data_IF_359523323986
#
_entry.id   IF_359523323986
#
_cell.length_a   1.000
_cell.length_b   1.000
_cell.length_c   1.000
_cell.angle_alpha   90.00
_cell.angle_beta   90.00
_cell.angle_gamma   90.00
#
_symmetry.space_group_name_H-M   'P 1'
#
loop_
_entity.id
_entity.type
_entity.pdbx_description
1 polymer ?
#
# COMPACT_ATOMS: atom_id res chain seq x y z
N UNK A 1 25.63 -5.95 -18.96
CA UNK A 1 26.22 -4.68 -19.00
C UNK A 1 27.73 -4.78 -18.20
N UNK A 2 28.41 -6.12 -18.21
CA UNK A 2 29.22 -6.03 -17.26
C UNK A 2 30.68 -6.48 -17.51
N UNK A 3 31.14 -6.43 -19.09
CA UNK A 3 32.25 -6.75 -19.75
C UNK A 3 32.56 -5.86 -20.91
N UNK A 4 32.04 -4.61 -20.68
CA UNK A 4 32.59 -3.69 -21.65
C UNK A 4 33.24 -2.38 -21.72
N UNK A 5 33.03 -2.23 -19.80
CA UNK A 5 33.52 -0.98 -19.42
C UNK A 5 35.35 -1.14 -18.63
N UNK A 6 35.60 -2.56 -18.42
CA UNK A 6 36.81 -3.09 -18.30
C UNK A 6 37.89 -2.77 -19.02
N UNK A 7 37.73 -2.81 -20.28
CA UNK A 7 38.51 -2.33 -21.55
C UNK A 7 38.78 -0.92 -21.65
N UNK A 8 37.36 0.25 -21.61
CA UNK A 8 37.89 1.49 -21.49
C UNK A 8 39.00 1.96 -20.96
N UNK A 9 39.22 1.37 -19.91
CA UNK A 9 40.07 2.24 -19.01
C UNK A 9 41.51 2.13 -19.19
N UNK A 10 42.03 0.80 -19.98
CA UNK A 10 43.51 0.53 -20.17
C UNK A 10 43.68 1.47 -21.57
N UNK A 11 42.62 1.33 -22.35
CA UNK A 11 42.84 2.08 -23.57
C UNK A 11 43.80 3.27 -23.94
N UNK A 12 42.95 4.59 -22.86
CA UNK A 12 43.85 5.93 -22.55
C UNK A 12 45.07 5.63 -22.37
N UNK A 13 45.55 4.60 -21.22
CA UNK A 13 46.34 4.38 -20.46
C UNK A 13 47.71 3.90 -21.79
N UNK A 14 47.06 2.88 -22.16
CA UNK A 14 47.99 2.42 -23.28
C UNK A 14 48.41 3.66 -24.41
N UNK A 15 47.26 4.80 -24.83
CA UNK A 15 47.72 5.30 -25.77
C UNK A 15 49.05 6.46 -25.63
N UNK A 16 48.12 6.57 -23.79
CA UNK A 16 49.40 7.94 -23.01
C UNK A 16 50.53 7.31 -23.27
N UNK A 17 51.30 6.07 -22.86
CA UNK A 17 52.48 5.13 -22.99
C UNK A 17 53.07 5.27 -24.28
N UNK A 18 51.88 4.49 -25.35
CA UNK A 18 52.69 5.18 -26.55
C UNK A 18 53.29 6.41 -26.88
N UNK A 19 52.24 7.00 -27.06
CA UNK A 19 53.07 8.67 -27.15
C UNK A 19 54.17 9.08 -26.25
N UNK A 20 54.61 8.68 -24.86
CA UNK A 20 55.60 8.45 -24.13
C UNK A 20 56.50 8.11 -25.01
N UNK A 21 56.53 7.05 -25.36
CA UNK A 21 57.66 5.89 -26.19
C UNK A 21 58.26 6.84 -27.92
N UNK A 22 56.81 6.72 -28.30
CA UNK A 22 57.13 7.71 -29.54
C UNK A 22 57.92 9.26 -29.50
N UNK A 23 57.68 9.67 -28.36
CA UNK A 23 58.15 10.99 -28.07
C UNK A 23 59.93 10.93 -27.89
N UNK A 24 59.71 10.08 -27.17
CA UNK A 24 61.49 9.56 -26.77
C UNK A 24 62.36 9.02 -28.38
N UNK A 25 61.69 8.11 -28.79
CA UNK A 25 62.75 7.81 -29.65
C UNK A 25 62.85 8.91 -30.63
N UNK A 26 61.53 9.81 -30.99
CA UNK A 26 61.79 11.01 -32.33
C UNK A 26 63.35 11.82 -31.79
N UNK A 27 62.57 12.24 -30.32
CA UNK A 27 63.74 12.64 -29.54
C UNK A 27 65.16 11.70 -29.82
N UNK A 28 65.57 10.43 -29.72
CA UNK A 28 66.62 10.08 -29.46
C UNK A 28 66.66 10.16 -31.06
N UNK A 29 66.21 9.83 -31.92
CA UNK A 29 66.46 10.20 -33.20
C UNK A 29 66.86 11.46 -33.99
N UNK A 30 66.57 12.46 -33.76
CA UNK A 30 66.66 13.84 -33.36
C UNK A 30 67.90 14.40 -32.82
N UNK A 31 67.97 13.77 -31.97
CA UNK A 31 69.49 13.92 -31.07
C UNK A 31 70.59 14.00 -31.65
N UNK A 32 70.43 11.86 -31.86
CA UNK A 32 71.48 11.21 -32.43
C UNK A 32 72.05 11.94 -34.12
N UNK A 33 71.03 12.58 -34.87
CA UNK A 33 71.34 13.19 -36.08
C UNK A 33 72.05 14.85 -35.47
N UNK A 34 71.58 15.28 -34.76
CA UNK A 34 72.08 16.62 -34.63
C UNK A 34 73.61 16.78 -34.19
N UNK A 35 73.46 15.75 -32.92
CA UNK A 35 75.23 15.63 -32.27
C UNK A 35 76.36 14.72 -33.25
N UNK A 36 76.04 14.18 -34.16
CA UNK A 36 76.57 13.49 -35.73
C UNK A 36 76.57 14.95 -36.78
N UNK A 37 76.18 15.92 -36.54
CA UNK A 37 76.54 16.64 -37.42
C UNK A 37 77.63 18.06 -36.75
N UNK A 38 77.96 17.66 -35.56
CA UNK A 38 79.01 18.80 -34.77
C UNK A 38 77.82 19.98 -34.11
N UNK A 39 76.73 19.59 -34.52
CA UNK A 39 76.06 21.04 -33.00
C UNK A 39 75.90 20.71 -31.76
N UNK A 40 76.17 21.27 -31.04
CA UNK A 40 75.57 20.91 -29.25
C UNK A 40 74.09 22.15 -29.64
N UNK A 41 73.95 21.16 -28.57
CA UNK A 41 72.34 22.04 -28.22
C UNK A 41 72.18 21.99 -26.67
N UNK A 42 70.93 23.15 -26.24
CA UNK A 42 70.88 23.13 -25.16
C UNK A 42 69.83 22.51 -24.39
N UNK A 43 69.64 22.11 -23.47
CA UNK A 43 69.24 20.99 -22.37
C UNK A 43 67.72 21.29 -22.35
N UNK A 44 67.45 22.98 -22.68
CA UNK A 44 65.67 23.05 -22.64
C UNK A 44 64.84 22.95 -23.94
N UNK A 45 65.81 21.80 -25.16
CA UNK A 45 65.15 21.95 -26.29
C UNK A 45 64.37 20.32 -25.71
N UNK A 46 64.95 19.67 -24.58
CA UNK A 46 64.20 18.39 -24.29
C UNK A 46 63.26 18.85 -23.72
N UNK A 47 63.04 19.90 -23.14
CA UNK A 47 61.55 20.47 -22.35
C UNK A 47 60.51 20.43 -24.00
N UNK A 48 60.57 21.03 -24.55
CA UNK A 48 59.95 21.19 -25.24
C UNK A 48 59.29 20.21 -26.36
N UNK A 49 60.55 18.93 -26.07
CA UNK A 49 59.61 17.51 -26.56
C UNK A 49 58.83 16.63 -25.83
N UNK A 50 58.58 17.88 -24.63
CA UNK A 50 57.62 16.76 -23.62
C UNK A 50 56.33 17.77 -23.39
N UNK A 51 56.09 18.53 -24.00
CA UNK A 51 54.72 19.72 -23.87
C UNK A 51 54.13 18.45 -24.32
N UNK A 52 53.88 17.95 -25.64
CA UNK A 52 52.36 16.80 -26.23
C UNK A 52 52.71 16.10 -25.26
N UNK A 53 53.85 15.36 -24.62
CA UNK A 53 52.93 14.31 -23.97
C UNK A 53 52.28 15.19 -22.35
N UNK A 54 52.49 15.94 -22.09
CA UNK A 54 51.96 16.71 -20.54
C UNK A 54 50.83 17.41 -21.17
N UNK A 55 50.26 17.49 -22.63
CA UNK A 55 49.28 17.76 -22.87
C UNK A 55 48.31 16.89 -23.09
N UNK A 56 48.76 15.47 -23.31
CA UNK A 56 48.15 14.92 -23.40
C UNK A 56 47.77 14.22 -22.32
N UNK A 57 48.58 14.23 -20.93
CA UNK A 57 48.19 13.78 -20.00
C UNK A 57 46.94 14.17 -19.01
N UNK A 58 47.23 15.58 -19.38
CA UNK A 58 46.43 16.52 -18.63
C UNK A 58 45.19 16.35 -19.52
N UNK A 59 44.69 16.41 -20.40
CA UNK A 59 43.41 15.91 -21.39
C UNK A 59 42.78 14.78 -21.08
N UNK A 60 43.40 13.89 -20.31
CA UNK A 60 43.25 12.52 -20.25
C UNK A 60 42.68 12.48 -18.51
N UNK A 61 43.69 13.53 -17.84
CA UNK A 61 43.26 13.74 -16.46
C UNK A 61 41.25 14.77 -16.51
N UNK A 62 41.74 15.26 -17.23
CA UNK A 62 40.33 16.30 -17.50
C UNK A 62 39.03 15.45 -18.13
N UNK A 63 39.25 14.60 -19.03
CA UNK A 63 38.24 13.54 -19.37
C UNK A 63 37.64 12.48 -18.70
N UNK A 64 39.07 12.24 -17.41
CA UNK A 64 38.42 11.23 -16.45
C UNK A 64 37.70 12.40 -15.43
N UNK A 65 37.50 13.68 -15.09
CA UNK A 65 37.09 14.25 -13.98
C UNK A 65 35.58 14.98 -14.68
N UNK A 66 35.97 14.73 -16.50
CA UNK A 66 33.92 14.97 -16.61
C UNK A 66 33.47 13.84 -16.38
N UNK A 67 33.86 12.52 -16.79
CA UNK A 67 33.33 11.24 -17.11
C UNK A 67 32.64 10.99 -15.53
N UNK A 68 33.57 11.81 -14.06
CA UNK A 68 33.15 11.41 -12.95
C UNK A 68 31.90 12.54 -12.55
N UNK A 69 31.53 13.44 -13.07
CA UNK A 69 30.87 14.63 -13.11
C UNK A 69 29.26 14.02 -13.51
N UNK A 70 29.34 13.41 -15.07
CA UNK A 70 28.60 13.07 -15.79
C UNK A 70 28.07 11.39 -14.73
N UNK A 71 28.70 11.01 -14.11
CA UNK A 71 27.73 9.31 -13.47
C UNK A 71 27.41 10.26 -12.37
N UNK A 72 28.03 11.05 -11.44
CA UNK A 72 27.14 11.74 -10.18
C UNK A 72 26.00 11.97 -10.93
N UNK A 73 26.18 12.87 -11.96
CA UNK A 73 24.63 13.76 -12.37
C UNK A 73 23.54 12.18 -12.97
N UNK A 74 24.19 11.30 -13.65
CA UNK A 74 23.06 10.43 -13.78
C UNK A 74 22.28 10.02 -12.34
N UNK A 75 23.27 9.62 -11.44
CA UNK A 75 23.28 8.93 -9.98
C UNK A 75 22.03 9.93 -9.56
N UNK A 76 22.48 11.50 -9.58
CA UNK A 76 21.40 12.54 -8.99
C UNK A 76 19.67 12.04 -9.67
N UNK A 77 20.35 11.91 -11.30
CA UNK A 77 18.68 12.00 -12.12
C UNK A 77 18.18 10.32 -11.68
N UNK A 78 18.79 9.38 -11.84
CA UNK A 78 18.08 8.16 -11.55
C UNK A 78 17.46 8.04 -9.74
N UNK A 79 18.41 8.77 -9.05
CA UNK A 79 17.12 9.05 -7.65
C UNK A 79 16.07 10.00 -7.86
N UNK A 80 16.74 11.32 -8.36
CA UNK A 80 15.32 11.68 -8.49
C UNK A 80 13.91 11.22 -9.01
N UNK A 81 14.08 10.64 -10.51
CA UNK A 81 13.40 10.06 -11.34
C UNK A 81 12.77 8.65 -10.59
N UNK A 82 13.47 8.11 -9.56
CA UNK A 82 12.87 7.36 -8.51
C UNK A 82 12.19 8.06 -7.33
N UNK A 83 12.32 9.22 -6.94
CA UNK A 83 11.56 9.81 -6.19
C UNK A 83 10.25 10.56 -6.40
N UNK A 84 10.59 10.63 -7.55
CA UNK A 84 8.81 11.43 -8.25
C UNK A 84 8.39 10.09 -9.06
N UNK A 85 8.38 9.22 -9.62
CA UNK A 85 7.84 7.80 -9.23
C UNK A 85 7.07 7.06 -8.42
N UNK A 86 7.89 7.40 -7.04
CA UNK A 86 7.12 7.13 -5.54
C UNK A 86 6.00 8.01 -5.47
N UNK A 87 6.27 9.78 -5.00
CA UNK A 87 5.43 10.21 -4.83
C UNK A 87 4.13 10.38 -5.99
N UNK A 88 4.64 9.96 -7.70
CA UNK A 88 3.49 9.62 -8.55
C UNK A 88 2.53 8.48 -8.32
N UNK A 89 2.91 7.23 -7.74
CA UNK A 89 2.44 6.06 -6.86
C UNK A 89 1.83 6.33 -6.08
N UNK A 90 2.48 6.96 -5.18
CA UNK A 90 1.17 7.65 -3.81
C UNK A 90 0.22 8.02 -4.38
N UNK A 91 0.54 9.73 -4.67
CA UNK A 91 -1.03 10.40 -5.27
C UNK A 91 -2.07 9.27 -5.95
N UNK A 92 -1.45 8.31 -6.92
CA UNK A 92 -2.28 7.62 -7.86
C UNK A 92 -2.98 6.82 -6.90
N UNK A 93 -2.11 6.08 -6.05
CA UNK A 93 -2.89 5.16 -4.82
C UNK A 93 -4.35 5.98 -3.25
N UNK A 94 -3.22 7.02 -3.27
CA UNK A 94 -4.36 8.33 -2.86
C UNK A 94 -5.57 8.65 -2.99
N UNK A 95 -5.54 8.93 -4.25
CA UNK A 95 -6.56 9.16 -5.20
C UNK A 95 -7.73 8.13 -5.30
N UNK A 96 -7.23 6.97 -5.82
CA UNK A 96 -7.91 5.45 -5.88
C UNK A 96 -8.70 5.18 -4.45
N UNK A 97 -8.11 5.50 -3.42
CA UNK A 97 -8.35 5.36 -2.05
C UNK A 97 -9.59 5.77 -1.51
N UNK A 98 -9.58 7.72 -2.06
CA UNK A 98 -10.35 8.40 -1.61
C UNK A 98 -11.55 7.96 -2.76
N UNK A 99 -11.19 7.83 -3.48
CA UNK A 99 -12.68 7.38 -4.91
C UNK A 99 -13.73 6.28 -4.57
N UNK A 100 -12.70 5.15 -3.63
CA UNK A 100 -13.19 3.87 -3.49
C UNK A 100 -13.57 4.09 -1.83
N UNK A 101 -13.55 5.26 -1.05
CA UNK A 101 -14.50 5.60 0.32
C UNK A 101 -15.58 6.33 -0.58
N UNK A 102 -15.47 7.22 -1.29
CA UNK A 102 -16.35 8.13 -1.56
C UNK A 102 -17.72 7.14 -2.39
N UNK A 103 -17.33 6.26 -2.89
CA UNK A 103 -17.81 4.56 -3.06
C UNK A 103 -18.76 4.20 -2.19
N UNK A 104 -17.90 3.37 -1.38
CA UNK A 104 -18.67 3.11 0.12
C UNK A 104 -18.94 3.88 1.00
N UNK A 105 -19.13 5.03 0.73
CA UNK A 105 -20.25 5.81 1.81
C UNK A 105 -21.10 6.33 0.92
N UNK A 106 -21.18 5.95 -0.67
CA UNK A 106 -22.61 6.14 -1.21
C UNK A 106 -23.06 4.46 -1.23
N UNK A 107 -22.61 3.63 -1.06
CA UNK A 107 -23.17 2.33 -0.70
C UNK A 107 -23.78 2.25 0.75
N UNK A 108 -22.97 2.44 1.46
CA UNK A 108 -23.50 2.82 3.03
C UNK A 108 -24.67 3.49 3.23
N UNK A 109 -25.03 5.16 2.67
CA UNK A 109 -26.28 5.60 2.42
C UNK A 109 -27.97 5.08 1.35
N UNK A 110 -27.34 4.15 0.63
CA UNK A 110 -28.23 2.68 0.33
C UNK A 110 -28.61 2.04 1.25
N UNK A 111 -27.78 1.48 2.15
CA UNK A 111 -28.42 0.69 3.01
C UNK A 111 -29.35 1.07 3.86
N UNK A 112 -28.71 2.21 4.76
CA UNK A 112 -29.76 3.01 5.44
C UNK A 112 -31.00 3.38 5.66
N UNK A 113 -32.03 2.82 6.16
CA UNK A 113 -33.48 2.87 5.92
C UNK A 113 -33.77 4.43 5.94
N UNK A 114 -34.86 4.63 4.97
CA UNK A 114 -35.49 6.12 5.17
C UNK A 114 -36.95 5.84 6.12
N UNK A 115 -36.57 5.50 7.10
CA UNK A 115 -37.67 5.13 8.57
C UNK A 115 -37.32 5.77 9.20
N UNK A 116 -38.46 6.36 10.19
CA UNK A 116 -38.20 6.67 11.56
C UNK A 116 -37.43 5.77 12.35
N UNK A 117 -36.48 6.60 12.82
CA UNK A 117 -35.14 5.72 14.23
C UNK A 117 -35.69 5.73 15.74
N UNK A 118 -36.71 6.08 15.54
CA UNK A 118 -37.52 6.03 17.05
C UNK A 118 -38.26 4.96 17.58
N UNK A 119 -38.50 4.34 16.28
CA UNK A 119 -38.41 2.37 16.65
C UNK A 119 -37.43 1.80 16.16
N UNK A 120 -36.45 1.68 16.51
CA UNK A 120 -34.74 1.05 16.96
C UNK A 120 -35.18 0.01 15.92
N UNK A 121 -36.10 -1.01 16.61
CA UNK A 121 -36.68 -2.49 15.67
C UNK A 121 -36.97 -1.93 14.55
N UNK A 122 -37.68 -1.57 14.05
CA UNK A 122 -38.31 -1.48 12.79
C UNK A 122 -37.07 -1.12 11.84
N UNK A 123 -36.36 -0.01 12.45
CA UNK A 123 -35.28 0.76 11.82
C UNK A 123 -34.24 -0.51 11.09
N UNK A 124 -33.76 -1.14 12.39
CA UNK A 124 -33.12 -2.14 12.29
C UNK A 124 -33.30 -3.63 11.31
N UNK A 125 -34.53 -3.72 11.58
CA UNK A 125 -34.96 -4.69 10.48
C UNK A 125 -34.83 -4.17 9.20
N UNK A 126 -35.10 -2.94 8.92
CA UNK A 126 -35.43 -2.50 7.59
C UNK A 126 -33.71 -2.57 7.32
N UNK A 127 -32.85 -2.37 7.74
CA UNK A 127 -31.56 -2.58 7.90
C UNK A 127 -31.15 -3.52 6.95
N UNK A 128 -31.07 -4.49 7.84
CA UNK A 128 -31.24 -5.46 7.81
C UNK A 128 -31.39 -6.66 6.51
N UNK A 129 -32.38 -5.95 6.02
CA UNK A 129 -33.07 -6.15 5.02
C UNK A 129 -32.67 -5.26 3.96
N UNK A 130 -32.45 -4.44 3.60
CA UNK A 130 -31.61 -3.25 2.18
C UNK A 130 -29.80 -4.15 2.43
N UNK A 131 -29.54 -4.60 3.18
CA UNK A 131 -28.21 -5.48 3.67
C UNK A 131 -28.30 -6.73 2.53
N UNK A 132 -29.19 -7.28 2.93
CA UNK A 132 -29.41 -8.94 2.21
C UNK A 132 -30.04 -8.65 0.39
N UNK A 133 -30.65 -7.50 0.53
CA UNK A 133 -31.13 -7.11 -1.30
C UNK A 133 -29.19 -6.42 -2.04
N UNK A 134 -28.56 -5.95 -0.62
CA UNK A 134 -27.36 -5.25 -1.81
C UNK A 134 -26.01 -6.45 -1.60
N UNK A 135 -26.25 -6.97 -0.58
CA UNK A 135 -24.72 -8.25 -0.24
C UNK A 135 -25.20 -9.31 -0.15
N UNK A 136 -25.10 -10.62 -0.14
CA UNK A 136 -25.80 -12.37 -1.03
C UNK A 136 -25.41 -12.65 0.84
N UNK A 137 -26.13 -11.99 1.78
CA UNK A 137 -26.37 -12.46 2.99
C UNK A 137 -27.49 -13.29 3.45
N UNK A 138 -27.36 -14.28 4.01
CA UNK A 138 -28.96 -15.43 4.10
C UNK A 138 -29.45 -15.36 5.84
N UNK A 139 -28.61 -14.64 6.29
CA UNK A 139 -29.24 -14.51 7.61
C UNK A 139 -28.56 -12.44 8.47
N UNK A 140 -29.34 -12.54 9.31
CA UNK A 140 -28.74 -11.48 9.78
C UNK A 140 -29.37 -10.76 11.34
N UNK A 141 -29.03 -9.95 12.04
CA UNK A 141 -29.13 -9.84 13.76
C UNK A 141 -28.40 -8.43 14.33
N UNK A 142 -29.45 -7.73 14.75
CA UNK A 142 -28.77 -6.23 15.44
C UNK A 142 -29.15 -6.69 16.85
N UNK A 143 -27.84 -6.50 17.61
CA UNK A 143 -28.13 -6.03 19.05
C UNK A 143 -27.43 -4.70 19.36
N UNK A 144 -28.39 -4.37 20.94
CA UNK A 144 -27.79 -3.00 20.72
C UNK A 144 -27.52 -3.01 22.51
N UNK A 145 -26.47 -2.16 22.74
CA UNK A 145 -26.11 -1.48 24.32
C UNK A 145 -27.01 -1.18 24.92
N UNK A 146 -27.57 -2.07 25.90
CA UNK A 146 -28.03 -1.31 27.34
C UNK A 146 -27.32 -0.54 27.94
N UNK A 147 -27.25 1.21 27.94
CA UNK A 147 -26.32 1.94 28.95
C UNK A 147 -25.84 1.77 30.02
N UNK A 148 -27.24 0.93 30.63
CA UNK A 148 -26.93 1.46 32.76
C UNK A 148 -26.46 -0.36 32.61
N UNK A 149 -26.35 -1.18 32.10
CA UNK A 149 -26.24 -2.06 32.51
C UNK A 149 -25.18 -2.80 31.79
N UNK A 150 -24.95 -2.63 30.96
CA UNK A 150 -23.73 -2.69 29.09
C UNK A 150 -23.56 -4.01 28.56
N UNK A 151 -25.14 -4.35 28.66
CA UNK A 151 -25.68 -5.76 28.35
C UNK A 151 -25.98 -5.39 26.79
N UNK A 152 -26.17 -6.29 26.05
CA UNK A 152 -26.10 -6.24 24.57
C UNK A 152 -27.56 -7.19 24.64
N UNK A 153 -28.18 -6.74 23.53
CA UNK A 153 -30.06 -7.43 23.81
C UNK A 153 -29.98 -7.86 22.32
N UNK A 154 -31.19 -8.43 21.96
CA UNK A 154 -30.99 -8.87 20.51
C UNK A 154 -32.68 -7.85 20.06
N UNK A 155 -32.10 -6.98 19.23
CA UNK A 155 -33.15 -6.17 18.77
C UNK A 155 -34.26 -6.40 17.77
N UNK A 156 -33.25 -6.80 16.23
CA UNK A 156 -34.15 -7.33 15.75
C UNK A 156 -32.79 -8.38 14.55
N UNK A 157 -34.01 -9.38 13.66
CA UNK A 157 -33.39 -10.11 12.59
C UNK A 157 -33.70 -10.11 11.71
N UNK A 158 -32.72 -10.94 10.16
CA UNK A 158 -33.26 -11.07 9.36
C UNK A 158 -33.14 -12.47 8.93
N UNK A 159 -34.35 -13.51 8.42
CA UNK A 159 -34.36 -14.49 8.19
C UNK A 159 -33.75 -15.51 9.69
N UNK A 160 -34.24 -15.02 10.79
CA UNK A 160 -33.34 -15.72 12.15
C UNK A 160 -34.45 -16.32 12.73
N UNK A 161 -34.27 -17.87 12.96
CA UNK A 161 -35.85 -18.47 13.66
C UNK A 161 -34.09 -19.06 14.91
N UNK A 162 -35.24 -18.98 15.96
CA UNK A 162 -34.44 -19.62 17.16
C UNK A 162 -36.12 -20.87 17.91
N UNK A 163 -35.19 -21.50 18.46
CA UNK A 163 -36.29 -22.49 19.68
C UNK A 163 -36.43 -21.22 20.99
N UNK A 164 -35.30 -20.52 21.33
CA UNK A 164 -34.72 -20.24 22.40
C UNK A 164 -34.50 -18.54 22.02
N UNK A 165 -34.87 -17.78 23.35
CA UNK A 165 -34.04 -16.28 23.13
C UNK A 165 -32.88 -16.24 22.54
N UNK A 166 -32.61 -15.50 21.90
CA UNK A 166 -30.85 -15.51 21.64
C UNK A 166 -30.43 -14.88 22.62
N UNK A 167 -29.30 -15.20 23.13
CA UNK A 167 -28.44 -14.98 24.46
C UNK A 167 -27.90 -13.56 24.26
N UNK A 168 -28.50 -12.76 25.43
CA UNK A 168 -28.01 -11.61 25.83
C UNK A 168 -26.02 -11.78 26.79
N UNK A 169 -25.00 -10.75 26.04
CA UNK A 169 -23.85 -10.95 26.85
C UNK A 169 -23.52 -9.98 26.63
N UNK A 170 -21.73 -9.65 27.59
CA UNK A 170 -21.43 -8.15 27.41
C UNK A 170 -19.88 -8.15 26.98
N UNK A 171 -19.46 -7.55 27.02
CA UNK A 171 -18.25 -7.05 26.40
C UNK A 171 -17.19 -8.50 27.02
N UNK A 172 -16.48 -8.71 25.98
CA UNK A 172 -15.42 -9.95 26.25
C UNK A 172 -15.96 -11.34 26.54
N UNK A 173 -17.26 -11.41 26.57
CA UNK A 173 -17.41 -12.53 26.80
C UNK A 173 -17.86 -13.84 25.42
N UNK A 174 -18.96 -13.36 24.59
CA UNK A 174 -18.73 -13.71 23.08
C UNK A 174 -18.21 -13.47 22.21
N UNK A 175 -17.83 -13.95 21.20
CA UNK A 175 -17.33 -13.23 19.57
C UNK A 175 -17.74 -12.03 19.29
N UNK A 176 -19.23 -11.95 19.25
CA UNK A 176 -19.58 -10.45 19.49
C UNK A 176 -19.56 -9.87 20.38
N UNK A 177 -19.03 -9.98 21.71
CA UNK A 177 -18.92 -9.08 22.95
C UNK A 177 -17.28 -8.89 22.57
N UNK A 178 -16.89 -9.85 22.17
CA UNK A 178 -14.99 -9.77 22.24
C UNK A 178 -14.55 -8.39 20.66
N UNK A 179 -15.91 -8.57 19.72
CA UNK A 179 -15.47 -7.33 18.54
C UNK A 179 -15.89 -6.34 19.35
N UNK A 180 -17.14 -6.27 20.43
CA UNK A 180 -17.88 -4.61 20.83
C UNK A 180 -16.26 -3.94 22.06
N UNK A 181 -15.31 -5.34 22.48
CA UNK A 181 -14.59 -5.14 23.35
C UNK A 181 -13.46 -4.04 22.55
N UNK A 182 -13.01 -5.17 21.37
CA UNK A 182 -11.75 -4.73 20.61
C UNK A 182 -12.48 -3.21 19.22
N UNK A 183 -13.45 -3.40 19.46
CA UNK A 183 -13.95 -2.11 18.46
C UNK A 183 -13.69 -2.49 17.19
N UNK A 184 -13.36 -3.46 16.80
CA UNK A 184 -12.72 -3.57 15.63
C UNK A 184 -13.52 -5.00 14.78
N UNK A 185 -14.30 -4.92 13.65
CA UNK A 185 -14.45 -5.87 12.57
C UNK A 185 -13.87 -6.93 12.87
N UNK A 186 -14.66 -8.27 12.81
CA UNK A 186 -14.16 -10.04 12.92
C UNK A 186 -15.07 -10.57 11.26
N UNK A 187 -14.11 -10.76 10.20
CA UNK A 187 -14.39 -11.55 9.32
C UNK A 187 -14.12 -13.12 9.27
N UNK A 188 -15.19 -14.37 9.92
CA UNK A 188 -14.59 -15.36 9.94
C UNK A 188 -14.97 -16.51 8.52
N UNK A 189 -13.91 -17.15 8.13
CA UNK A 189 -14.49 -17.93 6.98
C UNK A 189 -14.06 -18.97 7.55
N UNK A 190 -15.19 -20.15 7.02
CA UNK A 190 -15.35 -21.57 7.27
C UNK A 190 -15.65 -22.24 8.61
N UNK A 191 -16.62 -21.10 8.94
CA UNK A 191 -17.55 -21.82 10.76
C UNK A 191 -17.93 -23.10 10.73
N UNK A 192 -17.81 -23.98 11.77
CA UNK A 192 -18.26 -25.11 11.62
C UNK A 192 -19.69 -25.29 11.19
N UNK A 193 -19.84 -26.71 10.58
CA UNK A 193 -21.67 -27.38 10.41
C UNK A 193 -21.93 -27.09 11.35
N UNK A 194 -23.47 -26.65 11.24
CA UNK A 194 -24.47 -26.15 12.45
C UNK A 194 -24.07 -25.49 13.64
N UNK A 195 -22.87 -24.66 13.18
CA UNK A 195 -22.90 -23.06 14.02
C UNK A 195 -23.91 -22.18 14.05
N UNK A 196 -24.35 -21.93 12.55
CA UNK A 196 -25.54 -21.78 12.25
C UNK A 196 -26.48 -22.53 11.58
N UNK A 197 -27.80 -22.21 11.37
CA UNK A 197 -28.90 -23.03 10.82
C UNK A 197 -29.79 -21.92 10.25
N UNK A 198 -29.39 -22.29 9.41
CA UNK A 198 -30.84 -21.24 8.30
C UNK A 198 -32.07 -22.08 7.92
N UNK A 199 -33.42 -22.16 8.20
CA UNK A 199 -34.57 -22.51 8.09
C UNK A 199 -35.44 -22.24 6.48
N UNK A 200 -35.91 -22.81 5.96
CA UNK A 200 -36.84 -22.87 4.55
C UNK A 200 -37.37 -23.49 4.30
N UNK A 201 -38.74 -23.27 3.42
CA UNK A 201 -39.61 -23.99 3.22
C UNK A 201 -38.77 -25.66 2.53
N UNK A 202 -38.32 -25.12 1.81
CA UNK A 202 -37.64 -26.34 1.58
C UNK A 202 -36.25 -27.15 2.06
N UNK A 203 -35.98 -26.82 2.88
CA UNK A 203 -34.76 -27.66 3.45
C UNK A 203 -34.26 -26.86 4.34
N UNK A 204 -32.83 -26.95 5.13
CA UNK A 204 -32.19 -26.56 6.41
C UNK A 204 -30.84 -26.48 5.53
N UNK A 205 -30.03 -25.27 5.89
CA UNK A 205 -28.85 -24.83 5.45
C UNK A 205 -27.85 -24.80 6.74
N UNK A 206 -26.46 -24.51 6.33
CA UNK A 206 -25.60 -23.84 7.13
C UNK A 206 -24.75 -23.08 6.56
N UNK A 207 -24.61 -21.90 6.89
CA UNK A 207 -23.51 -20.92 6.12
C UNK A 207 -22.10 -20.92 7.05
N UNK A 208 -21.14 -20.53 5.89
CA UNK A 208 -19.86 -20.99 6.16
C UNK A 208 -19.43 -19.53 6.90
N UNK A 209 -19.64 -18.48 6.15
CA UNK A 209 -18.84 -17.14 6.08
C UNK A 209 -19.87 -16.52 7.26
N UNK A 210 -19.44 -15.79 8.39
CA UNK A 210 -19.75 -14.82 9.58
C UNK A 210 -19.15 -13.39 9.61
N UNK A 211 -19.54 -12.38 8.83
CA UNK A 211 -19.02 -11.05 9.44
C UNK A 211 -19.97 -10.41 10.84
N UNK A 212 -18.69 -10.16 11.73
CA UNK A 212 -19.28 -9.54 12.85
C UNK A 212 -18.73 -8.04 13.15
N UNK A 213 -19.68 -6.93 13.01
CA UNK A 213 -19.47 -5.49 13.12
C UNK A 213 -20.06 -5.01 14.35
N UNK A 214 -18.72 -4.27 14.98
CA UNK A 214 -19.29 -3.24 16.18
C UNK A 214 -20.07 -2.12 15.59
N UNK A 215 -21.12 -1.45 15.87
CA UNK A 215 -21.71 -0.24 15.77
C UNK A 215 -21.15 0.85 17.12
N UNK A 216 -20.19 1.61 16.26
CA UNK A 216 -19.34 2.77 17.01
C UNK A 216 -20.20 4.23 17.31
N UNK A 217 -20.15 4.88 18.65
CA UNK A 217 -21.19 5.90 18.65
C UNK A 217 -19.44 6.91 18.23
N UNK A 218 -19.80 8.20 17.92
CA UNK A 218 -18.87 9.66 17.72
C UNK A 218 -17.35 8.88 19.33
N UNK A 219 -18.30 9.52 20.02
CA UNK A 219 -17.15 8.72 21.03
C UNK A 219 -16.55 7.18 21.07
N UNK A 220 -16.36 6.37 19.97
CA UNK A 220 -15.87 5.54 19.97
C UNK A 220 -15.82 4.41 20.81
N UNK A 221 -17.45 3.99 21.33
CA UNK A 221 -17.79 3.11 22.35
C UNK A 221 -18.95 2.70 21.17
N UNK A 222 -18.46 0.91 21.95
CA UNK A 222 -19.35 0.03 21.32
C UNK A 222 -20.77 0.34 21.55
N UNK A 223 -21.74 0.67 20.95
CA UNK A 223 -23.34 1.12 21.22
C UNK A 223 -24.61 -0.38 20.72
N UNK A 224 -23.76 -0.95 19.99
CA UNK A 224 -24.53 -2.07 19.03
C UNK A 224 -23.42 -3.15 18.36
N UNK A 225 -24.23 -4.14 17.67
CA UNK A 225 -23.50 -5.04 17.03
C UNK A 225 -24.29 -6.05 16.27
N UNK A 226 -24.07 -5.29 14.62
CA UNK A 226 -24.81 -6.40 13.53
C UNK A 226 -23.99 -7.93 13.40
N UNK A 227 -24.54 -8.83 13.17
CA UNK A 227 -24.08 -9.97 12.77
C UNK A 227 -24.95 -10.43 11.56
N UNK A 228 -23.78 -10.70 10.18
CA UNK A 228 -24.35 -11.24 8.92
C UNK A 228 -24.02 -12.82 8.73
N UNK A 229 -24.28 -13.59 8.71
CA UNK A 229 -24.20 -14.65 7.85
C UNK A 229 -24.19 -15.18 6.02
N UNK A 230 -23.45 -15.60 5.40
CA UNK A 230 -23.66 -15.97 4.47
C UNK A 230 -23.27 -17.41 4.15
N UNK A 231 -23.40 -18.14 2.81
CA UNK A 231 -22.59 -18.92 2.12
C UNK A 231 -21.67 -18.81 1.15
N UNK A 232 -21.43 -17.37 1.16
CA UNK A 232 -20.33 -16.90 0.03
C UNK A 232 -19.36 -16.61 0.82
N UNK A 233 -17.95 -16.37 0.59
CA UNK A 233 -17.34 -15.32 1.70
C UNK A 233 -17.64 -14.24 1.43
N UNK A 234 -17.16 -12.89 2.35
CA UNK A 234 -17.34 -11.47 2.46
C UNK A 234 -15.75 -11.25 2.05
N UNK A 235 -15.68 -10.08 1.00
CA UNK A 235 -14.90 -9.78 0.38
C UNK A 235 -14.23 -8.57 0.78
N UNK A 236 -13.09 -8.08 0.65
CA UNK A 236 -12.35 -6.87 1.32
C UNK A 236 -13.25 -5.55 1.18
N UNK A 237 -14.16 -5.44 0.11
CA UNK A 237 -14.97 -4.78 0.01
C UNK A 237 -16.07 -4.44 0.86
N UNK A 238 -16.75 -5.61 1.25
CA UNK A 238 -17.58 -5.56 2.36
C UNK A 238 -17.00 -5.13 3.71
N UNK A 239 -15.52 -5.65 4.14
CA UNK A 239 -15.10 -5.54 5.29
C UNK A 239 -15.20 -3.67 5.38
N UNK A 240 -14.60 -3.03 4.34
CA UNK A 240 -14.78 -1.84 4.41
C UNK A 240 -16.30 -1.15 4.73
N UNK A 241 -16.73 -1.72 3.41
CA UNK A 241 -18.64 -1.06 3.69
C UNK A 241 -19.17 -1.27 5.43
N UNK A 242 -19.14 -2.33 5.82
CA UNK A 242 -19.51 -2.80 6.74
C UNK A 242 -19.14 -1.79 8.28
N UNK A 243 -17.51 -1.95 8.13
CA UNK A 243 -16.57 -0.92 8.62
C UNK A 243 -17.34 0.55 8.60
N UNK A 244 -17.46 0.89 7.60
CA UNK A 244 -18.12 2.08 7.44
C UNK A 244 -19.53 2.55 7.97
N UNK A 245 -20.22 0.85 7.90
CA UNK A 245 -21.40 0.98 7.91
C UNK A 245 -21.91 1.30 9.76
N UNK A 246 -21.38 0.33 10.45
CA UNK A 246 -20.88 0.30 12.14
C UNK A 246 -21.10 1.86 12.28
N UNK A 247 -19.88 2.63 11.59
CA UNK A 247 -19.99 3.93 12.02
C UNK A 247 -20.82 4.77 12.04
N UNK A 248 -21.30 5.10 10.93
CA UNK A 248 -22.25 5.58 10.23
C UNK A 248 -23.71 5.53 10.73
N UNK A 249 -24.18 3.95 11.11
CA UNK A 249 -25.20 3.80 12.59
C UNK A 249 -24.97 4.46 13.71
N UNK A 250 -23.94 4.51 14.10
CA UNK A 250 -23.50 4.61 15.10
C UNK A 250 -23.66 6.24 15.77
N UNK A 251 -23.28 6.88 14.57
CA UNK A 251 -23.80 8.47 14.86
C UNK A 251 -25.50 8.47 14.39
N UNK A 252 -25.88 8.10 13.61
CA UNK A 252 -27.30 8.03 13.44
C UNK A 252 -28.15 7.74 15.02
N UNK A 253 -27.77 6.95 15.22
CA UNK A 253 -28.50 6.44 16.82
C UNK A 253 -28.35 7.35 17.86
N UNK A 254 -27.13 7.84 17.83
CA UNK A 254 -26.70 8.73 18.99
C UNK A 254 -27.25 9.65 18.93
N UNK A 255 -27.55 10.74 17.64
CA UNK A 255 -27.96 11.37 17.20
C UNK A 255 -29.93 11.29 17.88
N UNK A 256 -29.90 10.17 17.84
CA UNK A 256 -31.82 10.20 18.08
C UNK A 256 -32.40 10.06 19.53
N UNK A 257 -30.99 10.38 20.53
CA UNK A 257 -30.99 10.26 21.93
C UNK A 257 -30.61 11.98 22.68
#
# INVERSE_FOLDING_TARGET
MSRMEKSSRAMPIVILLLSIVGSLLIFSLVYNYLTSSGVHFPAWLIALSLIPTLLVGWFYFYSLKLQNQVSKLNSEIDSLKTQVRSLVKSEDKEEDFVEKKTDYQVWVNKLLPEFDKSDIEKYSEALLANIAKSVDIVQGQFYLKDSETGVFRFISGYAFYSETPPPEYTEGETLAGQVAKNKKLINIDNIPDGYITILSGLGKGSPKHLIITPVLSPDNQTIGIIELASFKPFENDHEELFSLLGRKLGEEISISK
#
